data_IF_414476187226
#
_entry.id   IF_414476187226
#
_cell.length_a   1.000
_cell.length_b   1.000
_cell.length_c   1.000
_cell.angle_alpha   90.00
_cell.angle_beta   90.00
_cell.angle_gamma   90.00
#
_symmetry.space_group_name_H-M   'P 1'
#
loop_
_entity.id
_entity.type
_entity.pdbx_description
1 polymer ?
#
# COMPACT_ATOMS: atom_id res chain seq x y z
N UNK A 1 13.38 10.62 0.78
CA UNK A 1 11.95 11.57 -0.17
C UNK A 1 11.13 10.76 -1.37
N UNK A 2 9.92 10.95 -1.36
CA UNK A 2 8.99 10.40 -2.08
C UNK A 2 8.99 11.22 -3.42
N UNK A 3 8.80 10.75 -4.54
CA UNK A 3 8.79 10.64 -5.98
C UNK A 3 7.23 9.84 -6.27
N UNK A 4 6.71 10.52 -6.85
CA UNK A 4 5.23 10.21 -6.97
C UNK A 4 5.23 9.44 -9.17
N UNK A 5 5.29 8.41 -9.41
CA UNK A 5 4.82 8.28 -10.83
C UNK A 5 3.28 7.93 -10.94
N UNK A 6 2.66 8.38 -11.98
CA UNK A 6 1.41 7.90 -12.48
C UNK A 6 1.29 6.69 -12.90
N UNK A 7 2.18 6.15 -13.37
CA UNK A 7 2.08 4.77 -13.95
C UNK A 7 1.97 4.06 -13.03
N UNK A 8 0.87 2.68 -13.00
CA UNK A 8 1.06 1.97 -11.52
C UNK A 8 1.71 0.52 -11.85
N UNK A 9 2.25 -0.12 -10.59
CA UNK A 9 2.85 -1.26 -10.73
C UNK A 9 2.80 -1.95 -11.33
N UNK A 10 1.29 -2.53 -11.51
CA UNK A 10 0.74 -4.02 -12.43
C UNK A 10 -0.54 -3.23 -13.26
N UNK A 11 -0.40 -3.44 -14.41
CA UNK A 11 -1.50 -2.96 -14.75
C UNK A 11 -2.79 -3.68 -14.95
N UNK A 12 -3.92 -2.94 -14.60
CA UNK A 12 -5.63 -3.18 -14.56
C UNK A 12 -6.10 -2.93 -15.57
N UNK A 13 -6.71 -3.95 -15.59
CA UNK A 13 -7.59 -4.43 -16.82
C UNK A 13 -9.42 -4.73 -16.61
N UNK A 14 -9.80 -3.75 -15.87
CA UNK A 14 -11.62 -3.60 -15.94
C UNK A 14 -11.97 -4.03 -17.03
N UNK A 15 -13.14 -4.95 -17.50
CA UNK A 15 -14.09 -5.17 -18.66
C UNK A 15 -15.07 -4.70 -18.67
N UNK A 16 -15.78 -4.71 -16.92
CA UNK A 16 -17.50 -4.84 -16.98
C UNK A 16 -17.49 -3.59 -15.45
N UNK A 17 -18.24 -3.23 -15.31
CA UNK A 17 -19.05 -2.36 -13.96
C UNK A 17 -19.29 -3.54 -12.98
N UNK A 18 -18.75 -3.65 -11.84
CA UNK A 18 -19.05 -4.38 -10.78
C UNK A 18 -19.38 -3.81 -9.58
N UNK A 19 -20.38 -3.14 -8.87
CA UNK A 19 -20.15 -2.40 -7.65
C UNK A 19 -20.00 -3.67 -6.45
N UNK A 20 -20.65 -4.83 -6.63
CA UNK A 20 -20.18 -5.55 -5.58
C UNK A 20 -18.72 -6.09 -4.93
N UNK A 21 -18.13 -6.20 -6.40
CA UNK A 21 -16.45 -6.71 -6.44
C UNK A 21 -16.16 -4.90 -5.47
N UNK A 22 -16.18 -3.96 -6.07
CA UNK A 22 -16.00 -2.79 -5.71
C UNK A 22 -16.36 -2.33 -4.32
N UNK A 23 -17.26 -2.80 -3.51
CA UNK A 23 -17.54 -2.12 -2.49
C UNK A 23 -16.23 -3.55 -1.55
N UNK A 24 -16.03 -4.69 -2.05
CA UNK A 24 -14.69 -5.40 -1.58
C UNK A 24 -13.91 -4.96 -1.82
N UNK A 25 -13.31 -4.39 -2.94
CA UNK A 25 -11.64 -3.63 -3.18
C UNK A 25 -11.61 -2.77 -2.03
N UNK A 26 -13.23 -1.65 -2.18
CA UNK A 26 -13.08 -0.82 -0.63
C UNK A 26 -12.85 -1.06 0.29
N UNK A 27 -12.49 -2.56 1.19
CA UNK A 27 -12.09 -3.19 2.49
C UNK A 27 -10.59 -3.23 2.49
N UNK A 28 -10.25 -3.46 1.39
CA UNK A 28 -8.79 -3.96 1.37
C UNK A 28 -8.19 -2.60 1.17
N UNK A 29 -8.86 -1.25 0.40
CA UNK A 29 -7.95 -0.04 0.53
C UNK A 29 -7.97 0.64 1.38
N UNK A 30 -8.84 1.00 2.36
CA UNK A 30 -9.00 1.73 3.52
C UNK A 30 -10.04 0.93 5.31
N UNK A 31 -10.11 -0.60 5.12
CA UNK A 31 -10.51 -1.39 6.23
C UNK A 31 -9.85 -1.50 7.22
N UNK A 32 -9.81 -1.89 8.12
CA UNK A 32 -8.80 -2.28 9.39
C UNK A 32 -7.62 -2.88 9.15
N UNK A 33 -7.49 -4.15 8.16
CA UNK A 33 -6.52 -4.92 7.87
C UNK A 33 -6.01 -4.65 6.46
N UNK A 34 -6.46 -3.42 5.92
CA UNK A 34 -5.99 -2.89 4.39
C UNK A 34 -4.99 -1.98 4.23
N UNK A 35 -4.11 -1.87 3.10
CA UNK A 35 -2.89 -1.61 2.71
C UNK A 35 -2.70 -0.34 3.00
N UNK A 36 -3.95 0.88 3.27
CA UNK A 36 -3.50 2.17 3.41
C UNK A 36 -2.81 1.71 5.14
N UNK A 37 -3.83 0.97 6.20
CA UNK A 37 -3.44 0.41 7.38
C UNK A 37 -1.60 0.21 7.58
N UNK A 38 -1.49 -0.63 6.60
CA UNK A 38 -0.42 -1.64 6.20
C UNK A 38 0.76 -0.96 6.10
N UNK A 39 0.59 0.22 5.03
CA UNK A 39 1.58 1.09 4.62
C UNK A 39 2.34 2.14 5.58
N UNK A 40 0.82 3.15 6.24
CA UNK A 40 0.97 3.56 7.40
C UNK A 40 1.57 3.18 8.80
N UNK A 41 1.49 1.58 8.85
CA UNK A 41 2.13 0.90 10.36
C UNK A 41 3.72 1.37 9.71
N UNK A 42 4.21 0.42 8.46
CA UNK A 42 5.42 -0.04 8.49
C UNK A 42 6.27 1.42 8.39
N UNK A 43 5.78 2.53 7.64
CA UNK A 43 6.31 4.12 7.56
C UNK A 43 6.24 4.24 8.87
N UNK A 44 5.24 4.12 9.91
CA UNK A 44 5.36 4.94 11.16
C UNK A 44 6.37 3.95 11.95
N UNK A 45 6.25 2.53 12.22
CA UNK A 45 8.00 2.20 12.74
C UNK A 45 9.57 2.23 12.18
N UNK A 46 9.24 2.77 10.96
CA UNK A 46 10.83 2.94 10.40
C UNK A 46 11.45 4.23 11.65
N UNK A 47 10.59 5.38 12.21
CA UNK A 47 11.11 6.17 12.35
C UNK A 47 11.33 6.17 13.85
N UNK A 48 10.98 4.71 14.62
CA UNK A 48 11.38 4.41 15.86
C UNK A 48 12.28 3.57 15.69
N UNK A 49 12.57 2.40 14.55
CA UNK A 49 13.21 1.47 14.55
C UNK A 49 14.70 1.50 14.92
N UNK A 50 15.46 0.82 15.70
CA UNK A 50 16.58 0.84 16.02
C UNK A 50 17.74 0.47 14.95
N UNK A 51 17.53 -0.31 14.37
CA UNK A 51 18.36 -0.50 13.61
C UNK A 51 18.12 -0.34 12.32
N UNK A 52 19.33 0.20 11.23
CA UNK A 52 19.14 0.87 10.32
C UNK A 52 18.55 0.78 9.05
N UNK A 53 18.80 -1.04 9.19
CA UNK A 53 18.79 -2.13 7.87
C UNK A 53 17.69 -2.68 8.21
N UNK A 54 16.48 -2.85 9.49
CA UNK A 54 15.29 -3.01 9.34
C UNK A 54 14.60 -1.53 9.03
N UNK A 55 14.90 -0.70 9.40
CA UNK A 55 13.99 0.62 8.91
C UNK A 55 14.19 0.92 7.33
N UNK A 56 15.63 0.57 7.30
CA UNK A 56 15.18 0.28 5.18
C UNK A 56 14.12 -0.98 4.63
N UNK A 57 14.16 -1.59 5.33
CA UNK A 57 13.05 -2.82 4.86
C UNK A 57 11.96 -2.03 4.92
N UNK A 58 11.79 -1.61 6.37
CA UNK A 58 10.49 -1.15 6.32
C UNK A 58 9.69 -0.21 5.97
N UNK A 59 10.92 1.29 5.14
CA UNK A 59 10.87 1.61 4.23
C UNK A 59 10.08 0.99 2.90
N UNK A 60 10.85 -0.18 2.76
CA UNK A 60 10.56 -0.85 1.07
C UNK A 60 9.30 -1.52 1.17
N UNK A 61 9.03 -2.02 2.46
CA UNK A 61 7.33 -2.40 2.79
C UNK A 61 6.09 -1.42 2.46
N UNK A 62 7.16 -0.37 3.39
CA UNK A 62 6.37 0.64 3.36
C UNK A 62 5.59 1.58 2.31
N UNK A 63 6.58 1.37 1.40
CA UNK A 63 6.57 2.00 0.04
C UNK A 63 5.39 1.41 -1.18
N UNK A 64 6.00 0.03 -1.10
CA UNK A 64 5.40 -1.63 -2.02
C UNK A 64 3.61 -1.13 -1.07
N UNK A 65 2.91 -1.14 0.23
CA UNK A 65 1.90 -1.17 0.40
C UNK A 65 1.11 0.61 0.16
N UNK A 66 1.48 1.27 -0.59
CA UNK A 66 1.09 2.94 -0.97
C UNK A 66 0.83 2.36 -1.99
N UNK A 67 1.41 1.51 -2.95
CA UNK A 67 0.81 1.13 -4.45
C UNK A 67 -0.08 0.02 -4.98
N UNK A 68 -1.01 -0.52 -4.07
CA UNK A 68 -1.36 -2.01 -3.42
C UNK A 68 -1.84 -2.56 -5.02
N UNK A 69 -1.61 -3.51 -5.29
CA UNK A 69 -1.64 -4.29 -6.45
C UNK A 69 -3.29 -4.90 -6.17
N UNK A 70 -4.52 -3.94 -6.26
CA UNK A 70 -6.07 -4.46 -6.30
C UNK A 70 -6.17 -4.25 -7.49
#
# INVERSE_FOLDING_TARGET
MWNYEKRLEYPVKIKQTNPALAAMIISQYGGPDGELGASMRYISQRYSMPYREVSGLLTDIGTEELEPHL
#
